data_IF_184241134343
#
_entry.id   IF_184241134343
#
_cell.length_a   1.000
_cell.length_b   1.000
_cell.length_c   1.000
_cell.angle_alpha   90.00
_cell.angle_beta   90.00
_cell.angle_gamma   90.00
#
_symmetry.space_group_name_H-M   'P 1'
#
loop_
_entity.id
_entity.type
_entity.pdbx_description
1 polymer ?
#
# COMPACT_ATOMS: atom_id res chain seq x y z
N UNK A 1 -20.06 -8.99 -8.63
CA UNK A 1 -20.14 -9.66 -9.87
C UNK A 1 -21.25 -9.70 -9.98
N UNK A 2 -22.15 -10.36 -11.58
CA UNK A 2 -22.94 -10.41 -11.69
C UNK A 2 -23.63 -12.17 -12.54
N UNK A 3 -22.57 -12.59 -11.99
CA UNK A 3 -22.82 -14.39 -12.62
C UNK A 3 -23.23 -15.10 -10.88
N UNK A 4 -24.22 -16.18 -11.00
CA UNK A 4 -24.35 -17.38 -10.19
C UNK A 4 -23.22 -18.03 -10.43
N UNK A 5 -23.16 -18.88 -8.87
CA UNK A 5 -21.84 -19.39 -9.38
C UNK A 5 -20.46 -19.11 -8.62
N UNK A 6 -19.80 -17.97 -8.82
CA UNK A 6 -18.81 -17.78 -8.62
C UNK A 6 -18.05 -17.41 -7.24
N UNK A 7 -18.56 -18.50 -6.44
CA UNK A 7 -18.22 -19.16 -4.91
C UNK A 7 -18.71 -20.49 -5.05
N UNK A 8 -19.27 -21.51 -6.04
CA UNK A 8 -19.15 -22.65 -6.06
C UNK A 8 -18.20 -23.26 -5.16
N UNK A 9 -16.83 -22.74 -6.21
CA UNK A 9 -15.67 -23.85 -5.14
C UNK A 9 -14.63 -22.76 -5.02
N UNK A 10 -13.72 -23.14 -4.04
CA UNK A 10 -12.84 -21.97 -3.97
C UNK A 10 -12.16 -22.13 -4.75
N UNK A 11 -11.24 -22.50 -6.24
CA UNK A 11 -10.70 -22.29 -7.46
C UNK A 11 -11.65 -21.09 -7.90
N UNK A 12 -13.13 -21.11 -8.07
CA UNK A 12 -13.87 -20.08 -8.86
C UNK A 12 -13.70 -19.13 -7.68
N UNK A 13 -14.04 -19.17 -6.59
CA UNK A 13 -13.88 -17.78 -5.38
C UNK A 13 -12.36 -16.75 -5.56
N UNK A 14 -11.00 -17.58 -6.26
CA UNK A 14 -10.04 -17.38 -6.39
C UNK A 14 -10.00 -16.44 -7.34
N UNK A 15 -10.31 -17.09 -8.24
CA UNK A 15 -10.50 -16.34 -9.47
C UNK A 15 -11.54 -15.69 -10.03
N UNK A 16 -12.32 -15.42 -8.97
CA UNK A 16 -13.55 -14.26 -9.61
C UNK A 16 -12.91 -13.07 -8.57
N UNK A 17 -12.40 -13.85 -7.34
CA UNK A 17 -12.26 -12.84 -6.08
C UNK A 17 -13.56 -12.62 -5.26
N UNK A 18 -14.00 -13.45 -5.18
CA UNK A 18 -15.29 -13.49 -4.59
C UNK A 18 -15.27 -12.76 -3.11
N UNK A 19 -15.70 -12.09 -2.22
CA UNK A 19 -15.87 -11.21 -1.00
C UNK A 19 -16.59 -12.08 -0.04
N UNK A 20 -17.60 -12.38 -0.61
CA UNK A 20 -18.71 -13.54 0.21
C UNK A 20 -18.09 -15.11 0.86
N UNK A 21 -17.75 -15.62 -0.14
CA UNK A 21 -17.28 -16.56 -0.10
C UNK A 21 -15.89 -16.69 1.12
N UNK A 22 -14.91 -15.54 0.67
CA UNK A 22 -13.93 -15.21 1.69
C UNK A 22 -14.18 -14.84 3.28
N UNK A 23 -14.73 -13.86 3.37
CA UNK A 23 -15.79 -13.58 4.48
C UNK A 23 -16.43 -14.37 5.21
N UNK A 24 -17.01 -15.37 4.43
CA UNK A 24 -17.70 -16.69 4.79
C UNK A 24 -16.48 -17.72 5.39
N UNK A 25 -15.54 -17.96 4.87
CA UNK A 25 -14.29 -18.93 4.95
C UNK A 25 -13.41 -18.20 6.45
N UNK A 26 -13.85 -17.38 6.53
CA UNK A 26 -12.84 -16.56 7.35
C UNK A 26 -13.68 -16.69 8.92
N UNK A 27 -15.05 -16.52 8.69
CA UNK A 27 -16.00 -17.05 9.67
C UNK A 27 -15.71 -18.11 10.33
N UNK A 28 -15.80 -18.88 9.43
CA UNK A 28 -15.84 -20.35 9.30
C UNK A 28 -14.62 -20.78 10.36
N UNK A 29 -13.46 -20.30 9.97
CA UNK A 29 -12.11 -20.53 10.71
C UNK A 29 -11.95 -20.15 11.97
N UNK A 30 -12.50 -18.77 12.40
CA UNK A 30 -12.49 -18.45 13.57
C UNK A 30 -13.88 -18.66 14.65
N UNK A 31 -15.00 -19.38 14.12
CA UNK A 31 -15.78 -19.72 14.87
C UNK A 31 -15.63 -21.29 14.82
N UNK A 32 -14.40 -21.85 14.71
CA UNK A 32 -14.47 -23.26 14.63
C UNK A 32 -14.48 -24.12 15.75
N UNK A 33 -15.77 -24.32 15.86
CA UNK A 33 -16.08 -25.32 17.13
C UNK A 33 -15.20 -26.14 17.84
N UNK A 34 -13.54 -26.12 17.39
CA UNK A 34 -12.33 -26.85 17.80
C UNK A 34 -11.83 -25.91 18.45
N UNK A 35 -11.73 -24.66 18.83
CA UNK A 35 -11.42 -23.71 19.58
C UNK A 35 -12.22 -23.78 20.98
N UNK A 36 -12.24 -23.15 21.77
CA UNK A 36 -13.01 -22.78 23.07
C UNK A 36 -14.00 -21.52 23.03
N UNK A 37 -13.58 -20.74 21.64
CA UNK A 37 -14.30 -19.32 21.99
C UNK A 37 -13.55 -18.56 20.84
N UNK A 38 -14.21 -17.58 20.52
CA UNK A 38 -14.23 -16.61 19.11
C UNK A 38 -12.44 -16.14 19.27
N UNK A 39 -12.34 -15.75 20.45
CA UNK A 39 -10.96 -15.24 20.51
C UNK A 39 -9.63 -16.30 20.32
N UNK A 40 -9.62 -17.35 20.87
CA UNK A 40 -8.92 -18.41 20.34
C UNK A 40 -8.95 -18.93 19.07
N UNK A 41 -9.95 -18.83 18.57
CA UNK A 41 -10.32 -19.06 16.86
C UNK A 41 -9.21 -18.21 16.56
N UNK A 42 -10.04 -16.64 16.70
CA UNK A 42 -9.36 -15.38 16.20
C UNK A 42 -7.30 -15.46 16.46
N UNK A 43 -6.87 -16.08 17.22
CA UNK A 43 -5.64 -15.70 17.54
C UNK A 43 -5.25 -16.67 17.03
N UNK A 44 -5.55 -17.86 16.60
CA UNK A 44 -5.18 -19.36 15.72
C UNK A 44 -4.88 -18.43 14.43
N UNK A 45 -6.27 -17.76 13.77
CA UNK A 45 -6.33 -16.87 12.56
C UNK A 45 -5.19 -16.03 12.21
N UNK A 46 -5.08 -15.62 12.79
CA UNK A 46 -4.15 -14.12 13.82
C UNK A 46 -2.17 -14.66 13.15
N UNK A 47 -2.43 -15.83 14.22
CA UNK A 47 -0.76 -16.63 14.14
C UNK A 47 -0.59 -16.83 12.97
N UNK A 48 -1.46 -17.67 11.88
CA UNK A 48 -1.40 -18.15 10.36
C UNK A 48 -1.12 -17.60 9.76
N UNK A 49 -1.58 -16.01 9.90
CA UNK A 49 -1.13 -14.61 9.18
C UNK A 49 0.38 -14.12 9.59
N UNK A 50 0.93 -14.28 10.72
CA UNK A 50 2.32 -13.95 11.46
C UNK A 50 2.81 -15.39 10.69
N UNK A 51 2.86 -16.47 10.25
CA UNK A 51 3.78 -17.18 10.06
C UNK A 51 3.88 -17.36 8.50
N UNK A 52 2.85 -16.22 7.62
CA UNK A 52 2.41 -15.86 6.24
C UNK A 52 3.76 -14.45 6.24
N UNK A 53 4.31 -14.43 7.27
CA UNK A 53 5.10 -12.95 7.58
C UNK A 53 4.43 -11.70 7.50
N UNK A 54 3.14 -11.99 8.11
CA UNK A 54 1.96 -10.40 7.96
C UNK A 54 2.33 -10.38 9.70
N UNK A 55 1.78 -8.41 10.14
CA UNK A 55 2.22 -8.08 10.77
C UNK A 55 3.80 -8.51 12.14
N UNK A 56 4.75 -9.03 11.18
CA UNK A 56 5.79 -8.89 11.91
C UNK A 56 7.07 -8.64 10.86
N UNK A 57 8.10 -7.78 11.06
CA UNK A 57 9.15 -7.71 10.59
C UNK A 57 9.61 -9.09 9.60
N UNK A 58 10.43 -8.77 8.16
CA UNK A 58 10.37 -10.23 7.59
C UNK A 58 11.91 -10.85 8.25
N UNK A 59 12.74 -9.36 8.89
CA UNK A 59 14.15 -9.46 8.77
C UNK A 59 15.03 -9.13 7.67
N UNK A 60 14.61 -8.69 6.49
CA UNK A 60 15.04 -7.72 5.69
C UNK A 60 16.18 -7.42 5.97
N UNK A 61 18.02 -7.00 4.92
CA UNK A 61 18.82 -6.32 5.42
C UNK A 61 18.89 -5.22 4.78
N UNK A 62 17.69 -4.29 5.01
CA UNK A 62 17.10 -2.84 5.43
C UNK A 62 16.90 -2.14 6.46
N UNK A 63 17.16 -0.74 6.82
CA UNK A 63 16.79 -0.04 7.54
C UNK A 63 15.43 0.54 7.55
N UNK A 64 14.91 0.16 8.68
CA UNK A 64 12.82 1.05 8.56
C UNK A 64 12.33 0.03 7.73
N UNK A 65 12.20 -1.14 8.45
CA UNK A 65 11.66 -2.20 7.60
C UNK A 65 9.99 -2.01 8.72
N UNK A 66 9.05 -1.85 7.98
CA UNK A 66 7.83 -1.81 8.98
C UNK A 66 6.98 -2.84 9.02
N UNK A 67 6.39 -3.43 10.31
CA UNK A 67 6.02 -4.60 10.41
C UNK A 67 4.62 -5.13 9.94
N UNK A 68 4.38 -3.73 9.69
CA UNK A 68 2.82 -3.84 9.23
C UNK A 68 1.87 -3.95 10.27
N UNK A 69 0.48 -4.47 10.17
CA UNK A 69 -0.57 -4.46 11.31
C UNK A 69 -1.11 -5.98 11.19
N UNK A 70 -1.12 -6.81 12.13
CA UNK A 70 -2.47 -8.08 12.51
C UNK A 70 -3.01 -7.59 13.55
N UNK A 71 -4.52 -7.13 13.38
CA UNK A 71 -4.81 -7.10 14.77
C UNK A 71 -5.06 -7.89 15.76
N UNK A 72 -4.97 -7.72 16.78
CA UNK A 72 -5.25 -8.98 18.25
C UNK A 72 -6.57 -8.87 19.04
N UNK A 73 -6.52 -9.72 19.70
CA UNK A 73 -7.97 -9.80 20.67
C UNK A 73 -8.04 -8.34 21.54
N UNK A 74 -6.50 -7.70 21.61
CA UNK A 74 -6.46 -6.81 22.56
C UNK A 74 -7.22 -5.52 22.18
N UNK A 75 -7.12 -5.40 20.61
CA UNK A 75 -7.27 -3.90 19.68
C UNK A 75 -8.70 -4.23 19.91
N UNK A 76 -9.45 -5.38 19.73
CA UNK A 76 -11.49 -5.73 19.44
C UNK A 76 -11.83 -5.72 21.21
N UNK A 77 -11.28 -6.19 22.15
CA UNK A 77 -11.27 -5.93 23.61
C UNK A 77 -11.56 -4.56 23.89
N UNK A 78 -10.89 -3.54 23.34
CA UNK A 78 -10.63 -2.27 23.74
C UNK A 78 -11.55 -1.36 23.45
N UNK A 79 -11.76 -1.41 21.98
CA UNK A 79 -12.95 -0.98 21.07
C UNK A 79 -14.59 -1.21 21.35
N UNK A 80 -14.53 -2.68 21.78
CA UNK A 80 -15.74 -3.33 21.65
C UNK A 80 -16.17 -4.12 23.53
N UNK A 81 -15.60 -3.43 24.20
CA UNK A 81 -15.72 -3.39 25.80
C UNK A 81 -15.59 -5.32 26.35
N UNK A 82 -15.11 -5.60 25.36
CA UNK A 82 -15.01 -7.18 25.19
C UNK A 82 -16.43 -8.38 24.31
N UNK A 83 -17.11 -7.30 24.14
CA UNK A 83 -18.09 -7.74 23.24
C UNK A 83 -18.25 -7.47 21.83
N UNK A 84 -17.23 -8.51 21.11
CA UNK A 84 -17.45 -8.61 19.49
C UNK A 84 -17.30 -10.10 19.23
N UNK A 85 -17.48 -10.56 17.88
CA UNK A 85 -17.99 -11.61 17.73
C UNK A 85 -16.85 -11.65 15.92
N UNK A 86 -16.93 -12.73 15.01
CA UNK A 86 -15.99 -13.15 14.05
C UNK A 86 -16.75 -12.04 13.15
N UNK A 87 -18.33 -11.45 13.06
CA UNK A 87 -19.06 -11.12 12.62
C UNK A 87 -17.96 -9.02 12.82
N UNK A 88 -18.23 -8.78 13.66
CA UNK A 88 -17.19 -7.56 14.10
C UNK A 88 -16.10 -6.86 13.08
N UNK A 89 -14.99 -7.94 12.79
CA UNK A 89 -13.93 -8.58 12.57
C UNK A 89 -13.94 -9.06 10.92
N UNK A 90 -15.05 -9.10 10.21
CA UNK A 90 -15.85 -10.57 9.19
C UNK A 90 -14.91 -9.90 8.11
N UNK A 91 -14.21 -8.29 7.97
CA UNK A 91 -13.63 -7.66 6.29
C UNK A 91 -12.10 -8.42 7.05
N UNK A 92 -11.47 -8.87 7.91
CA UNK A 92 -10.33 -8.83 7.47
C UNK A 92 -10.32 -10.57 6.96
N UNK A 93 -11.28 -11.46 6.64
CA UNK A 93 -11.10 -12.45 5.46
C UNK A 93 -11.11 -11.90 4.25
N UNK A 94 -11.33 -10.53 4.14
CA UNK A 94 -10.62 -9.85 2.72
C UNK A 94 -10.36 -8.88 2.14
N UNK A 95 -9.06 -9.07 3.56
CA UNK A 95 -7.99 -7.85 3.28
C UNK A 95 -8.23 -6.25 3.65
N UNK A 96 -9.14 -6.37 4.35
CA UNK A 96 -9.75 -4.68 4.81
C UNK A 96 -9.51 -4.83 6.49
N UNK A 97 -9.99 -3.80 6.88
CA UNK A 97 -9.97 -3.48 8.81
C UNK A 97 -8.91 -3.02 8.93
N UNK A 98 -8.44 -3.51 10.11
CA UNK A 98 -7.30 -2.80 11.18
C UNK A 98 -5.98 -3.89 10.31
N UNK A 99 -6.16 -4.51 9.30
CA UNK A 99 -5.02 -4.99 8.91
C UNK A 99 -4.18 -4.77 7.54
N UNK A 100 -2.76 -4.29 8.03
CA UNK A 100 -1.56 -3.48 7.12
C UNK A 100 -0.87 -4.03 6.80
N UNK A 101 -0.23 -4.85 5.08
CA UNK A 101 0.54 -5.04 4.85
C UNK A 101 1.50 -4.55 3.87
N UNK A 102 2.98 -5.22 4.20
CA UNK A 102 3.67 -4.08 3.32
C UNK A 102 4.00 -4.87 1.48
N UNK A 103 4.38 -4.44 0.75
CA UNK A 103 4.85 -4.45 -0.61
C UNK A 103 5.59 -5.66 -0.46
N UNK A 104 6.76 -5.68 0.42
CA UNK A 104 7.83 -6.97 0.63
C UNK A 104 6.96 -8.08 1.45
N UNK A 105 6.23 -8.15 2.63
CA UNK A 105 5.60 -8.81 3.23
C UNK A 105 4.63 -9.88 2.07
N UNK A 106 3.95 -9.16 1.20
CA UNK A 106 3.03 -9.48 -0.14
C UNK A 106 3.77 -10.39 -1.02
N UNK A 107 5.04 -9.95 -1.58
CA UNK A 107 5.65 -10.91 -2.18
C UNK A 107 6.54 -11.66 -1.64
N UNK A 108 6.45 -11.84 -0.31
CA UNK A 108 7.09 -13.45 0.65
C UNK A 108 5.93 -14.11 0.95
N UNK A 109 4.65 -13.77 0.99
CA UNK A 109 3.83 -14.44 1.27
C UNK A 109 3.37 -15.47 -0.41
N UNK A 110 3.59 -14.74 -1.47
CA UNK A 110 3.85 -15.46 -3.00
C UNK A 110 4.93 -16.50 -2.80
N UNK A 111 6.22 -16.00 -2.39
CA UNK A 111 7.26 -16.85 -2.25
C UNK A 111 6.77 -18.48 -1.44
N UNK A 112 6.21 -18.22 -0.40
CA UNK A 112 5.44 -19.38 0.56
C UNK A 112 4.48 -19.78 0.07
N UNK A 113 3.50 -19.57 -0.81
CA UNK A 113 2.70 -20.09 -1.74
C UNK A 113 3.69 -21.19 -2.82
N UNK A 114 4.00 -20.04 -3.32
CA UNK A 114 5.07 -21.05 -4.87
C UNK A 114 5.88 -22.13 -4.19
N UNK A 115 6.22 -21.89 -3.41
CA UNK A 115 7.36 -22.58 -2.04
C UNK A 115 7.07 -24.27 -1.40
N UNK A 116 5.29 -24.23 -1.75
CA UNK A 116 4.69 -25.22 -0.61
C UNK A 116 5.07 -24.96 0.97
N UNK A 117 4.87 -23.57 1.49
CA UNK A 117 4.96 -23.59 2.73
C UNK A 117 6.54 -23.28 3.55
N UNK A 118 7.22 -22.63 2.63
CA UNK A 118 8.66 -22.36 3.37
C UNK A 118 9.14 -21.49 2.54
N UNK A 119 9.96 -20.25 3.29
CA UNK A 119 11.01 -19.10 2.05
C UNK A 119 12.70 -19.18 2.68
N UNK A 120 12.94 -18.05 1.99
CA UNK A 120 14.11 -17.47 2.95
C UNK A 120 13.94 -16.36 2.83
N UNK A 121 14.53 -15.44 4.26
CA UNK A 121 14.40 -14.16 4.26
C UNK A 121 14.75 -13.49 2.84
N UNK A 122 14.51 -12.28 2.11
CA UNK A 122 14.70 -11.96 1.89
C UNK A 122 15.83 -10.70 2.04
N UNK A 123 16.49 -10.45 0.88
CA UNK A 123 17.88 -9.78 1.33
C UNK A 123 18.13 -9.17 0.03
N UNK A 124 19.05 -7.85 -0.13
CA UNK A 124 19.57 -7.23 -0.87
C UNK A 124 21.29 -7.74 -1.17
N UNK A 125 21.43 -8.23 -0.60
CA UNK A 125 23.18 -8.08 -0.67
C UNK A 125 24.00 -9.87 -1.17
N UNK A 126 23.48 -9.62 -2.55
CA UNK A 126 23.56 -10.63 -3.41
C UNK A 126 24.88 -11.70 -2.56
N UNK A 127 26.26 -10.81 -2.89
CA UNK A 127 27.82 -11.52 -2.14
C UNK A 127 28.23 -10.36 -1.61
N UNK A 128 29.13 -11.01 -0.45
CA UNK A 128 30.26 -10.20 -0.12
C UNK A 128 31.59 -10.46 -0.81
N UNK A 129 32.33 -9.89 -1.30
CA UNK A 129 33.56 -9.98 -1.94
C UNK A 129 34.23 -10.50 -0.71
N UNK A 130 35.22 -11.68 -0.96
CA UNK A 130 36.22 -11.94 0.30
C UNK A 130 35.56 -12.02 1.65
N UNK A 131 34.23 -13.00 1.52
CA UNK A 131 33.92 -13.06 2.95
C UNK A 131 34.06 -13.73 3.98
N UNK A 132 34.45 -12.92 4.65
CA UNK A 132 35.23 -13.26 6.43
C UNK A 132 34.36 -14.43 6.87
N UNK A 133 34.59 -15.31 8.50
CA UNK A 133 33.63 -15.68 9.36
C UNK A 133 32.63 -14.78 9.85
N UNK A 134 33.36 -13.35 10.55
CA UNK A 134 32.19 -12.71 10.63
C UNK A 134 31.19 -12.29 9.68
N UNK A 135 31.41 -12.28 8.50
CA UNK A 135 30.39 -11.84 7.08
C UNK A 135 29.87 -13.01 6.58
N UNK A 136 30.14 -14.41 6.96
CA UNK A 136 29.45 -15.16 6.87
C UNK A 136 28.52 -15.80 8.08
N UNK A 137 28.68 -15.48 9.26
CA UNK A 137 27.62 -15.33 10.35
C UNK A 137 27.04 -14.40 9.84
N UNK A 138 26.61 -13.45 9.93
CA UNK A 138 25.79 -12.03 9.56
C UNK A 138 25.24 -12.68 8.36
N UNK A 139 25.64 -13.31 6.88
CA UNK A 139 24.69 -13.53 5.92
C UNK A 139 24.14 -14.61 6.31
N UNK A 140 24.54 -15.98 7.03
CA UNK A 140 23.56 -17.42 6.90
C UNK A 140 22.53 -17.09 7.39
N UNK A 141 21.30 -16.05 7.97
CA UNK A 141 19.97 -15.98 8.67
C UNK A 141 19.29 -16.22 6.84
N UNK A 142 20.01 -15.25 5.99
CA UNK A 142 19.34 -15.27 4.90
C UNK A 142 19.88 -16.48 3.80
N UNK A 143 20.47 -17.23 4.28
CA UNK A 143 20.95 -18.67 3.52
C UNK A 143 19.81 -19.18 3.65
N UNK A 144 19.24 -19.53 4.76
CA UNK A 144 18.70 -20.70 5.48
C UNK A 144 16.97 -21.03 5.39
N UNK A 145 16.93 -21.95 4.87
CA UNK A 145 15.63 -21.91 4.91
C UNK A 145 14.29 -21.63 5.83
N UNK A 146 13.40 -21.23 5.92
CA UNK A 146 12.82 -21.09 6.94
C UNK A 146 10.99 -21.87 6.49
N UNK A 147 10.85 -22.68 6.97
CA UNK A 147 9.40 -23.84 7.11
C UNK A 147 8.79 -23.47 7.83
N UNK A 148 8.05 -22.63 7.55
CA UNK A 148 6.88 -21.95 8.32
C UNK A 148 5.37 -22.34 8.07
N UNK A 149 4.90 -22.89 7.16
CA UNK A 149 3.71 -23.74 6.69
C UNK A 149 3.78 -25.07 6.31
N UNK A 150 4.64 -25.94 6.12
CA UNK A 150 5.02 -27.06 5.61
C UNK A 150 4.18 -27.99 6.02
N UNK A 151 3.85 -27.75 7.27
CA UNK A 151 2.76 -28.85 7.80
C UNK A 151 1.35 -29.10 6.74
N UNK A 152 0.93 -27.61 5.72
CA UNK A 152 0.03 -27.59 5.25
C UNK A 152 0.17 -28.84 3.78
N UNK A 153 -0.93 -29.41 3.94
CA UNK A 153 -1.28 -30.11 2.21
C UNK A 153 -0.79 -29.83 1.03
N UNK A 154 -0.47 -30.76 0.61
CA UNK A 154 -0.21 -30.32 -0.84
C UNK A 154 -1.50 -30.40 -1.91
N UNK A 155 -2.34 -30.87 -1.52
CA UNK A 155 -3.86 -31.08 -2.44
C UNK A 155 -4.49 -29.12 -1.86
N UNK A 156 -3.81 -28.65 -0.76
CA UNK A 156 -4.72 -27.54 -0.23
C UNK A 156 -3.65 -26.30 -0.88
N UNK A 157 -2.09 -26.50 -0.96
CA UNK A 157 -1.35 -25.49 -1.91
C UNK A 157 -1.89 -25.80 -3.66
N UNK A 158 -1.91 -27.11 -3.89
CA UNK A 158 -2.25 -27.19 -5.10
C UNK A 158 -3.56 -26.21 -5.54
N UNK A 159 -4.84 -26.46 -4.38
CA UNK A 159 -6.04 -25.73 -4.63
C UNK A 159 -5.60 -24.30 -4.88
N UNK A 160 -4.93 -23.46 -4.34
CA UNK A 160 -4.57 -22.20 -4.04
C UNK A 160 -4.34 -21.82 -5.71
N UNK A 161 -2.93 -22.86 -5.81
CA UNK A 161 -2.17 -22.53 -6.84
C UNK A 161 -2.63 -22.29 -8.23
N UNK A 162 -3.93 -23.60 -8.23
CA UNK A 162 -4.41 -23.36 -10.04
C UNK A 162 -5.14 -22.42 -9.47
N UNK A 163 -6.21 -22.01 -8.05
CA UNK A 163 -6.76 -21.13 -7.93
C UNK A 163 -6.64 -19.27 -8.79
N UNK A 164 -5.15 -19.30 -8.25
CA UNK A 164 -4.42 -18.14 -8.81
C UNK A 164 -3.89 -17.85 -10.27
N UNK A 165 -3.92 -19.20 -10.90
CA UNK A 165 -3.81 -19.49 -11.87
C UNK A 165 -5.26 -19.41 -13.09
N UNK A 166 -5.90 -20.02 -12.56
CA UNK A 166 -7.45 -19.25 -13.31
C UNK A 166 -7.90 -18.35 -13.02
N UNK A 167 -7.21 -17.15 -11.94
CA UNK A 167 -7.09 -15.72 -12.02
C UNK A 167 -6.87 -15.18 -13.48
N UNK A 168 -5.67 -15.77 -13.89
CA UNK A 168 -5.06 -15.17 -15.05
C UNK A 168 -5.65 -15.85 -16.57
N UNK A 169 -5.96 -17.05 -15.90
CA UNK A 169 -6.78 -17.46 -17.34
C UNK A 169 -7.81 -17.20 -17.30
N UNK A 170 -9.02 -16.96 -16.93
CA UNK A 170 -10.01 -16.28 -17.29
C UNK A 170 -10.85 -16.05 -16.06
N UNK A 171 -10.03 -15.39 -14.85
CA UNK A 171 -10.47 -14.57 -13.82
C UNK A 171 -10.40 -13.14 -14.12
N UNK A 172 -9.87 -12.33 -13.19
CA UNK A 172 -10.29 -10.86 -12.78
C UNK A 172 -8.55 -10.20 -13.11
N UNK A 173 -7.23 -11.00 -13.69
CA UNK A 173 -6.63 -11.03 -13.93
C UNK A 173 -5.83 -11.50 -15.70
N UNK A 174 -7.00 -11.55 -16.49
CA UNK A 174 -6.34 -11.64 -17.93
C UNK A 174 -5.31 -11.11 -18.19
N UNK A 175 -5.28 -10.10 -18.17
CA UNK A 175 -4.72 -8.66 -18.33
C UNK A 175 -2.53 -9.58 -18.37
N UNK A 176 -2.74 -10.43 -17.37
CA UNK A 176 -1.60 -10.40 -16.85
C UNK A 176 -1.03 -12.02 -17.45
N UNK A 177 -1.64 -12.57 -18.38
CA UNK A 177 -1.17 -13.51 -19.44
C UNK A 177 0.23 -12.99 -20.19
N UNK A 178 0.81 -14.11 -20.02
CA UNK A 178 2.25 -14.34 -20.91
C UNK A 178 1.76 -15.43 -21.50
N UNK A 179 2.13 -15.34 -22.91
CA UNK A 179 2.29 -16.45 -23.77
C UNK A 179 3.25 -17.78 -23.10
N UNK A 180 2.97 -18.57 -23.54
CA UNK A 180 3.59 -19.71 -22.90
C UNK A 180 4.35 -19.90 -21.50
N UNK A 181 4.10 -18.96 -20.49
CA UNK A 181 4.14 -19.19 -19.12
C UNK A 181 2.74 -19.23 -18.10
N UNK A 182 2.84 -20.18 -17.50
CA UNK A 182 1.72 -20.18 -16.70
C UNK A 182 1.95 -18.97 -15.15
N UNK A 183 1.14 -17.83 -15.30
CA UNK A 183 1.16 -17.06 -13.86
C UNK A 183 0.26 -16.99 -12.87
N UNK A 184 0.41 -17.24 -11.73
CA UNK A 184 -0.44 -17.48 -10.81
C UNK A 184 -0.76 -15.86 -10.69
N UNK A 185 -1.59 -15.30 -10.22
CA UNK A 185 -1.57 -13.64 -9.53
C UNK A 185 -3.02 -13.76 -8.91
N UNK A 186 -3.05 -12.67 -7.87
CA UNK A 186 -4.17 -12.70 -7.54
C UNK A 186 -3.90 -10.21 -7.37
N UNK A 187 -5.78 -10.25 -7.74
CA UNK A 187 -5.60 -8.51 -8.14
C UNK A 187 -6.15 -8.28 -6.48
N UNK A 188 -5.71 -6.82 -5.96
CA UNK A 188 -6.37 -6.18 -5.18
C UNK A 188 -6.56 -4.71 -5.13
N UNK A 189 -7.58 -4.36 -4.70
CA UNK A 189 -8.08 -3.07 -5.14
C UNK A 189 -8.08 -2.81 -2.82
N UNK A 190 -7.28 -2.25 -2.48
CA UNK A 190 -7.03 -1.22 -1.38
C UNK A 190 -7.95 0.11 -0.64
N UNK A 191 -9.24 0.28 -0.03
CA UNK A 191 -9.56 1.30 0.02
C UNK A 191 -8.41 2.41 0.68
N UNK A 192 -8.32 3.57 -0.31
CA UNK A 192 -7.49 4.83 0.58
C UNK A 192 -8.28 5.82 1.11
N UNK A 193 -7.98 6.33 1.89
CA UNK A 193 -8.43 7.60 2.88
C UNK A 193 -7.42 8.48 3.13
N UNK A 194 -7.57 9.53 3.52
CA UNK A 194 -6.98 10.80 4.29
C UNK A 194 -7.63 11.70 4.66
N UNK A 195 -7.12 12.15 5.50
CA UNK A 195 -7.83 13.58 6.75
C UNK A 195 -7.02 14.61 5.99
N UNK A 196 -8.28 15.36 5.70
CA UNK A 196 -7.89 16.61 5.30
C UNK A 196 -8.82 17.95 5.53
N UNK A 197 -8.08 19.00 6.25
CA UNK A 197 -9.15 20.04 7.33
C UNK A 197 -10.04 19.46 7.62
N UNK A 198 -9.29 18.49 8.92
CA UNK A 198 -10.34 17.49 9.98
C UNK A 198 -11.00 16.72 9.28
N UNK A 199 -11.87 16.61 7.98
CA UNK A 199 -12.41 15.63 7.22
C UNK A 199 -11.61 14.53 6.99
N UNK A 200 -12.21 13.18 7.30
CA UNK A 200 -12.10 12.37 6.60
C UNK A 200 -12.41 12.10 4.99
N UNK A 201 -11.78 12.13 4.05
CA UNK A 201 -11.61 11.76 2.76
C UNK A 201 -11.52 10.81 2.18
N UNK A 202 -12.37 9.91 1.21
CA UNK A 202 -12.10 8.86 0.65
C UNK A 202 -11.23 9.10 -1.12
N UNK A 203 -9.91 8.33 -1.23
CA UNK A 203 -9.08 8.95 -2.37
C UNK A 203 -9.53 7.68 -3.37
N UNK A 204 -9.27 7.74 -4.48
CA UNK A 204 -9.17 6.83 -5.52
C UNK A 204 -8.39 5.44 -4.44
N UNK A 205 -8.53 4.26 -4.82
CA UNK A 205 -8.16 3.26 -4.00
C UNK A 205 -6.86 2.94 -4.69
N UNK A 206 -5.66 1.59 -3.82
CA UNK A 206 -4.72 1.74 -4.42
C UNK A 206 -4.73 0.23 -4.97
N UNK A 207 -4.51 0.38 -6.33
CA UNK A 207 -4.11 -0.92 -7.04
C UNK A 207 -3.28 -1.93 -6.62
N UNK A 208 -3.67 -3.13 -6.04
CA UNK A 208 -2.83 -3.83 -5.91
C UNK A 208 -2.90 -5.29 -6.94
N UNK A 209 -1.66 -5.95 -7.00
CA UNK A 209 -1.00 -7.15 -7.31
C UNK A 209 -0.49 -7.85 -7.19
N UNK A 210 -0.81 -8.76 -7.11
CA UNK A 210 0.78 -10.23 -6.80
C UNK A 210 0.62 -11.29 -7.44
N UNK A 211 1.67 -12.13 -7.78
CA UNK A 211 2.34 -12.56 -8.72
C UNK A 211 3.35 -13.87 -8.46
N UNK A 212 3.19 -14.79 -8.88
CA UNK A 212 4.64 -15.71 -8.73
C UNK A 212 4.43 -15.94 -10.42
N UNK A 213 6.04 -16.03 -11.11
CA UNK A 213 5.63 -17.14 -12.51
C UNK A 213 6.89 -17.73 -12.64
N UNK A 214 7.52 -18.85 -13.35
CA UNK A 214 6.52 -19.92 -14.11
C UNK A 214 5.84 -20.63 -12.63
N UNK A 215 4.31 -21.01 -12.74
CA UNK A 215 3.52 -21.37 -11.83
C UNK A 215 4.27 -22.76 -11.67
N UNK A 216 4.58 -23.94 -12.45
CA UNK A 216 5.39 -25.33 -12.67
C UNK A 216 7.12 -25.21 -11.71
N UNK A 217 7.39 -24.18 -12.31
CA UNK A 217 8.96 -23.81 -11.57
C UNK A 217 9.13 -22.51 -10.85
N UNK A 218 8.56 -21.86 -10.05
CA UNK A 218 8.44 -20.56 -9.96
C UNK A 218 9.74 -20.09 -9.74
N UNK A 219 9.82 -18.71 -10.27
CA UNK A 219 11.35 -17.81 -10.59
C UNK A 219 11.43 -16.97 -10.38
N UNK A 220 10.52 -16.02 -9.96
CA UNK A 220 9.93 -14.43 -9.65
C UNK A 220 8.51 -14.77 -9.06
N UNK A 221 8.91 -13.87 -7.71
CA UNK A 221 7.65 -13.43 -7.01
C UNK A 221 7.36 -11.66 -6.95
N UNK A 222 6.47 -11.24 -6.99
CA UNK A 222 6.11 -9.67 -7.69
C UNK A 222 5.08 -9.42 -6.70
N UNK A 223 5.04 -8.37 -6.18
CA UNK A 223 3.79 -7.33 -5.13
C UNK A 223 3.91 -5.89 -6.27
N UNK A 224 3.02 -5.70 -6.63
CA UNK A 224 2.98 -4.19 -7.05
C UNK A 224 1.45 -3.59 -6.04
N UNK A 225 1.82 -2.25 -5.67
CA UNK A 225 0.94 -1.37 -5.13
C UNK A 225 1.31 0.09 -5.79
N UNK A 226 0.43 0.41 -6.69
CA UNK A 226 0.16 1.82 -7.26
C UNK A 226 -0.98 2.71 -6.52
N UNK A 227 -0.51 3.65 -5.89
CA UNK A 227 -1.59 4.53 -5.16
C UNK A 227 -2.48 5.41 -5.80
N UNK A 228 -3.73 5.30 -5.81
CA UNK A 228 -4.71 6.14 -6.07
C UNK A 228 -5.29 5.65 -7.13
N UNK A 229 -4.54 4.68 -7.77
CA UNK A 229 -4.99 4.16 -9.38
C UNK A 229 -6.21 3.26 -9.45
N UNK A 230 -7.15 3.03 -8.71
CA UNK A 230 -7.83 1.90 -8.71
C UNK A 230 -7.73 0.58 -8.79
N UNK A 231 -8.72 0.20 -9.64
CA UNK A 231 -8.12 -1.20 -10.22
C UNK A 231 -6.95 -1.77 -10.31
N UNK A 232 -7.02 -2.98 -9.61
CA UNK A 232 -5.45 -3.86 -9.48
C UNK A 232 -4.88 -4.41 -10.75
N UNK A 233 -6.27 -4.43 -11.91
CA UNK A 233 -6.09 -5.05 -12.81
C UNK A 233 -5.41 -4.23 -14.32
N UNK A 234 -6.02 -2.78 -13.77
CA UNK A 234 -5.34 -1.52 -14.59
C UNK A 234 -4.12 -1.15 -14.55
N UNK A 235 -3.27 -1.17 -13.48
CA UNK A 235 -2.05 -0.92 -13.08
C UNK A 235 -1.10 -1.78 -12.95
N UNK A 236 -1.66 -2.65 -11.63
CA UNK A 236 -0.83 -3.48 -11.16
C UNK A 236 -0.26 -4.87 -12.20
N UNK A 237 -1.51 -5.61 -12.51
CA UNK A 237 -1.33 -6.24 -13.53
C UNK A 237 -0.46 -6.20 -14.61
N UNK A 238 -0.72 -5.07 -15.67
CA UNK A 238 0.56 -4.85 -16.67
C UNK A 238 1.61 -4.27 -15.68
N UNK A 239 2.10 -3.51 -14.87
CA UNK A 239 2.92 -3.72 -14.20
C UNK A 239 4.38 -4.88 -13.85
N UNK A 240 2.98 -5.86 -13.44
CA UNK A 240 3.78 -7.22 -12.80
C UNK A 240 3.84 -7.71 -14.49
N UNK A 241 3.54 -7.88 -15.57
CA UNK A 241 3.40 -8.61 -16.57
C UNK A 241 4.74 -7.99 -17.00
N UNK A 242 4.85 -6.40 -17.24
CA UNK A 242 6.08 -6.26 -17.82
C UNK A 242 7.52 -6.87 -16.93
N UNK A 243 7.55 -6.69 -15.95
CA UNK A 243 8.23 -7.20 -14.75
C UNK A 243 8.76 -8.52 -15.00
N UNK A 244 7.59 -9.33 -15.46
CA UNK A 244 7.80 -11.14 -15.37
C UNK A 244 8.45 -11.24 -17.02
N UNK A 245 7.93 -10.88 -17.82
CA UNK A 245 8.37 -10.99 -19.49
C UNK A 245 9.52 -10.44 -19.25
N UNK A 246 10.23 -9.45 -18.71
CA UNK A 246 11.84 -8.85 -18.45
C UNK A 246 12.91 -9.68 -17.79
N UNK A 247 12.31 -10.61 -17.08
CA UNK A 247 12.58 -11.45 -16.49
C UNK A 247 12.93 -12.41 -16.59
N UNK A 248 11.69 -13.24 -17.31
CA UNK A 248 12.06 -14.62 -17.54
C UNK A 248 11.90 -14.55 -19.42
N UNK A 249 11.76 -13.63 -20.08
CA UNK A 249 11.96 -13.26 -21.36
C UNK A 249 13.29 -12.50 -22.11
N UNK A 250 14.18 -12.60 -21.13
CA UNK A 250 15.10 -10.63 -21.18
C UNK A 250 14.24 -10.19 -22.54
N UNK A 251 13.15 -9.99 -22.61
CA UNK A 251 12.45 -9.51 -23.79
C UNK A 251 10.97 -8.89 -23.53
N UNK A 252 10.38 -7.82 -24.41
CA UNK A 252 9.04 -6.82 -23.69
C UNK A 252 8.43 -7.39 -25.15
N UNK A 253 6.96 -7.74 -24.58
CA UNK A 253 5.91 -7.96 -25.93
C UNK A 253 5.59 -6.87 -26.53
N UNK A 254 5.46 -6.48 -27.82
CA UNK A 254 4.49 -5.14 -28.11
C UNK A 254 3.49 -4.86 -27.45
N UNK A 255 2.71 -5.72 -26.51
CA UNK A 255 1.61 -5.22 -25.90
C UNK A 255 2.36 -4.39 -24.36
N UNK A 256 3.24 -5.32 -23.51
CA UNK A 256 3.95 -4.97 -22.54
C UNK A 256 4.61 -3.65 -22.95
N UNK A 257 5.14 -3.45 -24.39
CA UNK A 257 5.68 -2.14 -24.55
C UNK A 257 4.78 -0.93 -24.33
N UNK A 258 4.06 -0.79 -25.55
CA UNK A 258 2.73 -0.10 -25.02
C UNK A 258 2.20 0.15 -23.63
N UNK A 259 2.05 -0.69 -22.89
CA UNK A 259 1.27 -0.73 -21.60
C UNK A 259 2.89 0.35 -20.74
N UNK A 260 3.79 -0.39 -21.22
CA UNK A 260 4.92 0.74 -20.05
C UNK A 260 5.03 2.29 -20.72
N UNK A 261 4.79 2.19 -21.85
CA UNK A 261 4.18 3.69 -22.38
C UNK A 261 3.59 4.94 -22.05
N UNK A 262 2.36 4.14 -21.41
CA UNK A 262 0.64 3.97 -21.57
C UNK A 262 0.98 4.74 -19.27
N UNK A 263 1.93 3.99 -18.95
CA UNK A 263 2.42 3.58 -17.57
C UNK A 263 3.07 4.72 -17.12
N UNK A 264 4.45 5.33 -17.75
CA UNK A 264 5.46 6.46 -17.96
C UNK A 264 4.55 7.55 -17.95
N UNK A 265 4.07 8.12 -18.46
CA UNK A 265 3.07 8.78 -18.85
C UNK A 265 1.98 9.58 -18.10
N UNK A 266 1.73 8.82 -17.13
CA UNK A 266 0.53 8.73 -16.40
C UNK A 266 1.08 9.20 -15.40
N UNK A 267 -0.38 10.62 -14.75
CA UNK A 267 -0.25 11.31 -12.98
C UNK A 267 -1.04 10.99 -12.83
N UNK A 268 -0.72 9.88 -10.98
CA UNK A 268 -1.62 9.60 -10.19
C UNK A 268 -1.75 11.00 -9.06
N UNK A 269 -1.12 11.28 -9.21
CA UNK A 269 -1.01 12.86 -8.02
C UNK A 269 -2.33 13.59 -7.67
N UNK A 270 -2.85 12.68 -6.56
CA UNK A 270 -4.15 13.53 -6.19
C UNK A 270 -3.92 14.76 -5.96
N UNK A 271 -5.54 15.10 -6.62
CA UNK A 271 -5.68 16.92 -7.13
C UNK A 271 -5.32 17.98 -5.65
N UNK A 272 -5.66 16.79 -4.73
CA UNK A 272 -5.62 18.24 -3.19
C UNK A 272 -3.87 18.31 -3.23
N UNK A 273 -3.25 17.56 -3.35
CA UNK A 273 -1.56 17.41 -3.09
C UNK A 273 -1.04 18.56 -3.76
N UNK A 274 -1.65 19.16 -5.09
CA UNK A 274 -1.04 20.60 -4.82
C UNK A 274 -1.47 21.69 -4.03
N UNK A 275 -2.87 21.57 -3.47
CA UNK A 275 -3.50 22.38 -2.26
C UNK A 275 -2.61 22.48 -1.30
N UNK A 276 -2.17 21.17 -0.60
CA UNK A 276 -1.27 20.88 0.62
C UNK A 276 0.12 21.67 0.58
N UNK A 277 0.42 21.14 -0.61
CA UNK A 277 1.59 21.83 -1.30
C UNK A 277 1.93 23.06 -1.34
N UNK A 278 0.99 23.76 -1.79
CA UNK A 278 0.83 25.40 -1.95
C UNK A 278 0.62 25.66 -0.78
N UNK A 279 0.34 25.82 0.08
CA UNK A 279 -0.21 25.77 1.69
C UNK A 279 1.28 25.67 2.18
N UNK A 280 1.99 24.73 1.94
CA UNK A 280 3.56 23.90 2.86
C UNK A 280 4.06 25.11 1.93
N UNK A 281 4.49 25.29 1.02
CA UNK A 281 5.26 26.54 0.74
C UNK A 281 5.64 27.59 0.72
N UNK A 282 3.67 28.17 0.44
CA UNK A 282 3.75 29.52 1.47
C UNK A 282 3.74 29.94 2.71
N UNK A 283 3.75 29.06 3.37
CA UNK A 283 4.10 28.94 5.27
C UNK A 283 5.79 28.76 4.93
N UNK A 284 6.29 28.04 4.21
CA UNK A 284 7.87 28.41 4.24
C UNK A 284 8.32 29.40 3.50
N UNK A 285 7.43 30.27 2.58
CA UNK A 285 7.95 31.61 1.91
C UNK A 285 7.84 32.44 2.98
N UNK A 286 6.75 32.32 4.02
CA UNK A 286 6.30 33.07 4.52
C UNK A 286 7.61 33.51 5.96
N UNK A 287 8.05 32.14 6.44
CA UNK A 287 8.78 31.71 6.97
C UNK A 287 10.74 32.45 7.14
N UNK A 288 10.94 32.43 5.60
CA UNK A 288 11.95 32.56 4.42
C UNK A 288 11.79 33.89 4.61
N UNK A 289 10.73 34.72 4.73
CA UNK A 289 10.79 36.46 4.54
C UNK A 289 10.67 37.09 5.87
N UNK A 290 10.35 36.49 6.60
CA UNK A 290 10.51 36.62 8.09
C UNK A 290 11.75 36.26 8.99
N UNK A 291 12.73 35.56 8.36
CA UNK A 291 14.36 35.63 8.31
C UNK A 291 15.17 36.51 7.27
N UNK A 292 14.79 36.85 5.64
CA UNK A 292 15.72 37.03 5.22
C UNK A 292 15.25 38.58 5.06
N UNK A 293 14.01 38.88 5.28
CA UNK A 293 12.98 40.20 4.92
C UNK A 293 13.28 40.12 2.83
N UNK A 294 13.69 39.14 2.49
CA UNK A 294 13.49 38.91 1.09
C UNK A 294 11.84 38.75 0.75
N UNK A 295 11.05 39.42 -0.40
CA UNK A 295 9.66 39.08 -0.77
C UNK A 295 9.79 38.05 -1.82
N UNK A 296 10.84 38.05 -2.60
CA UNK A 296 10.45 37.63 -3.69
C UNK A 296 10.13 36.47 -4.15
N UNK A 297 10.15 35.72 -3.26
CA UNK A 297 9.66 34.41 -2.91
C UNK A 297 8.52 34.08 -2.55
N UNK A 298 7.78 34.86 -1.71
CA UNK A 298 6.61 35.04 -0.36
C UNK A 298 5.80 35.68 -1.42
N UNK A 299 5.69 36.42 -2.59
CA UNK A 299 5.36 37.11 -3.75
C UNK A 299 3.80 36.34 -4.73
N UNK A 300 5.11 35.05 -4.38
CA UNK A 300 4.29 33.84 -5.75
C UNK A 300 2.75 33.42 -5.32
N UNK A 301 2.75 33.16 -3.18
CA UNK A 301 1.50 32.72 -3.14
C UNK A 301 1.16 33.95 -2.64
N UNK A 302 0.72 35.27 -2.86
CA UNK A 302 0.05 36.10 -2.49
C UNK A 302 -0.85 36.66 -3.54
N UNK A 303 -2.57 35.96 -3.37
CA UNK A 303 -3.24 36.71 -4.08
C UNK A 303 -3.39 38.06 -4.02
N UNK A 304 -4.52 38.67 -5.08
CA UNK A 304 -5.34 39.81 -5.04
C UNK A 304 -6.16 40.46 -3.90
N UNK A 305 -6.41 39.27 -3.39
CA UNK A 305 -7.94 39.21 -2.40
C UNK A 305 -7.13 39.46 -1.32
N UNK A 306 -5.79 38.54 -0.95
CA UNK A 306 -5.14 38.61 0.73
C UNK A 306 -3.95 40.21 0.13
N UNK A 307 -4.06 40.76 -1.04
CA UNK A 307 -3.47 41.93 -0.54
C UNK A 307 -4.11 43.26 -0.35
N UNK A 308 -5.77 43.11 -0.82
CA UNK A 308 -7.09 44.16 -0.58
C UNK A 308 -7.12 44.11 0.73
N UNK A 309 -7.32 42.36 1.39
CA UNK A 309 -7.36 42.43 2.94
C UNK A 309 -6.42 42.96 3.76
N UNK A 310 -5.22 42.78 3.49
CA UNK A 310 -3.85 43.31 4.13
C UNK A 310 -3.87 44.44 4.65
N UNK A 311 -4.55 45.48 3.33
CA UNK A 311 -4.54 46.81 2.80
C UNK A 311 -5.77 47.39 3.92
N UNK A 312 -6.91 46.51 3.79
CA UNK A 312 -7.99 47.03 4.70
C UNK A 312 -7.32 46.93 6.11
N UNK A 313 -7.22 45.85 7.29
CA UNK A 313 -6.73 45.75 8.06
C UNK A 313 -5.34 46.89 8.28
N UNK A 314 -4.75 47.21 7.53
CA UNK A 314 -3.62 48.31 7.77
C UNK A 314 -4.54 49.26 7.79
N UNK A 315 -5.57 49.76 7.08
CA UNK A 315 -6.34 50.85 6.91
C UNK A 315 -6.72 51.46 8.77
N UNK A 316 -7.35 50.03 9.10
CA UNK A 316 -8.05 50.01 10.42
C UNK A 316 -6.50 49.98 11.53
N UNK A 317 -5.85 49.37 11.69
CA UNK A 317 -4.61 49.44 12.08
C UNK A 317 -3.47 50.72 13.07
N UNK A 318 -4.35 51.82 11.98
CA UNK A 318 -2.93 52.87 11.66
C UNK A 318 -3.61 53.76 13.18
N UNK A 319 -2.27 53.97 14.37
CA UNK A 319 -2.89 54.73 15.03
C UNK A 319 -2.78 56.11 14.89
N UNK A 320 -3.93 57.19 15.39
CA UNK A 320 -3.85 58.11 15.58
C UNK A 320 -2.50 59.13 15.56
N UNK A 321 -2.45 59.99 14.50
CA UNK A 321 -0.94 60.72 14.40
C UNK A 321 0.50 60.15 15.02
N UNK A 322 1.55 59.92 14.51
CA UNK A 322 2.77 60.43 14.84
C UNK A 322 3.50 61.03 13.78
N UNK A 323 3.69 61.97 13.78
CA UNK A 323 4.54 62.68 12.65
C UNK A 323 5.91 62.42 12.27
N UNK A 324 5.91 61.63 10.99
CA UNK A 324 7.50 61.22 10.19
C UNK A 324 7.98 60.10 10.73
N UNK A 325 7.79 58.80 9.68
CA UNK A 325 9.02 57.94 9.86
C UNK A 325 9.35 57.76 8.49
N UNK A 326 10.86 57.33 8.16
CA UNK A 326 11.51 57.58 6.86
C UNK A 326 11.03 56.62 5.73
N UNK A 327 11.26 57.13 4.49
CA UNK A 327 10.85 56.36 3.19
C UNK A 327 11.86 54.79 2.93
N UNK A 328 11.10 53.94 4.13
CA UNK A 328 11.24 52.53 3.89
C UNK A 328 9.97 52.39 2.81
N UNK A 329 10.24 51.36 1.83
CA UNK A 329 9.46 50.83 0.80
C UNK A 329 8.23 49.97 1.61
N UNK A 330 7.05 50.55 1.71
CA UNK A 330 6.38 50.09 2.58
C UNK A 330 5.65 48.99 1.98
N UNK A 331 6.12 47.93 2.32
CA UNK A 331 5.76 46.31 2.09
C UNK A 331 4.42 45.35 2.85
N UNK A 332 3.08 45.96 1.83
CA UNK A 332 2.18 45.43 3.05
C UNK A 332 2.08 43.47 3.28
N UNK A 333 2.83 43.30 2.50
CA UNK A 333 3.45 41.89 2.70
C UNK A 333 3.95 41.47 4.38
N UNK A 334 4.21 42.53 5.20
CA UNK A 334 4.83 42.25 6.43
C UNK A 334 3.46 42.32 7.57
N UNK A 335 2.19 42.48 7.37
CA UNK A 335 1.31 42.25 8.03
C UNK A 335 1.01 40.72 7.40
N UNK A 336 1.10 40.13 6.88
CA UNK A 336 0.18 38.44 6.36
C UNK A 336 0.51 37.89 7.50
N UNK A 337 -0.35 36.93 7.70
CA UNK A 337 0.00 36.01 8.46
C UNK A 337 -0.19 34.59 7.96
N UNK A 338 0.27 33.61 8.29
CA UNK A 338 0.18 32.53 8.29
C UNK A 338 -1.47 31.77 7.72
N UNK A 339 -2.40 32.11 8.50
CA UNK A 339 -4.09 31.80 8.67
C UNK A 339 -4.51 32.08 7.51
N UNK A 340 -4.23 33.48 6.41
CA UNK A 340 -4.39 34.09 5.38
C UNK A 340 -3.67 33.57 4.26
N UNK A 341 -2.66 32.74 3.89
CA UNK A 341 -2.12 32.03 3.22
C UNK A 341 -2.62 29.99 2.82
N UNK A 342 -3.30 29.80 3.72
CA UNK A 342 -4.10 28.83 4.19
C UNK A 342 -5.23 28.15 3.41
N UNK A 343 -5.76 28.82 2.62
CA UNK A 343 -7.06 29.68 1.61
C UNK A 343 -7.21 29.69 0.45
N UNK A 344 -6.61 28.41 -0.14
CA UNK A 344 -7.07 28.55 -1.56
C UNK A 344 -7.50 26.90 -1.64
#
# INVERSE_FOLDING_TARGET
HHGAGHAANLRLAIANSCNSYFAHVYRLTVDNPAYNDVEDGFEEWADYMHHFGFGVPLGVDLPGESRGNIPDTADYNRENNNHWTSCTNLTLGIGQDKMLATPLQMANAMCIIANRGYFYTPHFVNKIVDETEDDTTLMNPFRKRRNVLTNISDTAYNAVIEGMNDVVKFGTARIAQIPNINVCAKTGTAENYTILDGRRIKLPNNSMFVCFAPKENPKIAIAVCVQNAGYGSTWGGPIARILMEKYLNDTLSARSKADFERISKANLVPHYFKRVQYKEDSIRAFKWFKMTKDSAYIQKYITVEMRQQAKLQLAQSKPTKQKNPPKKQFNPLYFLKPEYLVHS
#
